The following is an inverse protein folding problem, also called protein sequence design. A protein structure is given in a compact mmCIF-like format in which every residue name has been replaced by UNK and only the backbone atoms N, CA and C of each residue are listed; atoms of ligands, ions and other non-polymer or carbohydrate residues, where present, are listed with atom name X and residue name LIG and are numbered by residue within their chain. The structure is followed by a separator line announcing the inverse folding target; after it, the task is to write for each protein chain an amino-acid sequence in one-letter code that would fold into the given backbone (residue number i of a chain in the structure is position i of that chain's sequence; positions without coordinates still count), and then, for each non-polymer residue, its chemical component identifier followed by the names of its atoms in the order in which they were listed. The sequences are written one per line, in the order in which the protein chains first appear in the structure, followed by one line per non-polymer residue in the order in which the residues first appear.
data_IF_478321241099
#
_entry.id   IF_478321241099
#
_cell.length_a   1.000
_cell.length_b   1.000
_cell.length_c   1.000
_cell.angle_alpha   90.00
_cell.angle_beta   90.00
_cell.angle_gamma   90.00
#
_symmetry.space_group_name_H-M   'P 1'
#
loop_
_entity.id
_entity.type
_entity.pdbx_description
1 polymer ?
#
# COMPACT_ATOMS: atom_id res chain seq x y z
N UNK A 1 -14.40 -17.01 -6.24
CA UNK A 1 -13.05 -16.65 -5.84
C UNK A 1 -12.69 -15.02 -6.09
N UNK A 2 -12.56 -14.49 -5.05
CA UNK A 2 -12.48 -13.14 -4.87
C UNK A 2 -11.41 -12.38 -4.79
N UNK A 3 -10.44 -11.42 -5.71
CA UNK A 3 -9.41 -10.37 -5.38
C UNK A 3 -9.53 -10.15 -4.47
N UNK A 4 -8.34 -10.18 -3.43
CA UNK A 4 -8.44 -9.65 -2.67
C UNK A 4 -6.79 -8.27 -2.72
N UNK A 5 -8.09 -7.21 -2.50
CA UNK A 5 -7.32 -6.15 -2.86
C UNK A 5 -5.49 -6.08 -2.30
N UNK A 6 -4.93 -5.62 -2.05
CA UNK A 6 -3.78 -5.33 -1.82
C UNK A 6 -3.93 -3.82 -0.74
N UNK A 7 -3.03 -4.30 0.09
CA UNK A 7 -3.31 -2.59 1.03
C UNK A 7 -2.98 -1.59 0.42
N UNK A 8 -2.18 -1.45 0.06
CA UNK A 8 -2.18 0.06 -1.14
C UNK A 8 -3.27 0.33 -1.76
N UNK A 9 -3.73 -0.53 -2.51
CA UNK A 9 -5.50 -1.00 -2.75
C UNK A 9 -6.33 -0.72 -2.16
N UNK A 10 -6.35 -1.19 -0.89
CA UNK A 10 -7.41 -1.03 -0.29
C UNK A 10 -7.28 0.62 0.25
N UNK A 11 -6.32 0.75 0.69
CA UNK A 11 -5.92 2.33 1.02
C UNK A 11 -6.19 3.13 0.68
N UNK A 12 -5.64 3.05 -1.19
CA UNK A 12 -6.36 3.89 -2.30
C UNK A 12 -7.41 4.53 -3.06
N UNK A 13 -8.10 3.23 -3.31
CA UNK A 13 -9.62 2.70 -3.58
C UNK A 13 -10.15 2.98 -2.96
N UNK A 14 -10.31 2.46 -1.22
CA UNK A 14 -10.88 3.47 -0.28
C UNK A 14 -10.37 4.74 -0.34
N UNK A 15 -9.54 4.60 -0.54
CA UNK A 15 -8.25 6.08 -0.38
C UNK A 15 -8.62 7.48 -1.03
N UNK A 16 -9.66 7.38 -1.89
CA UNK A 16 -9.75 8.89 -1.28
C UNK A 16 -10.06 9.25 0.64
N UNK A 17 -10.16 8.22 0.76
CA UNK A 17 -10.71 8.50 2.42
C UNK A 17 -8.82 9.09 3.10
N UNK A 18 -7.83 8.31 2.59
CA UNK A 18 -6.63 8.47 3.24
C UNK A 18 -5.67 9.74 2.91
N UNK A 19 -5.88 9.82 1.50
CA UNK A 19 -5.87 11.21 0.94
C UNK A 19 -5.94 12.19 1.28
N UNK A 20 -7.42 12.12 1.08
CA UNK A 20 -8.28 13.33 1.75
C UNK A 20 -7.72 13.00 3.29
N UNK A 21 -7.84 12.27 3.87
CA UNK A 21 -7.38 12.54 5.51
C UNK A 21 -6.27 13.45 5.55
N UNK A 22 -4.92 12.83 4.66
CA UNK A 22 -3.82 14.03 4.90
C UNK A 22 -3.85 15.14 4.43
N UNK A 23 -4.44 15.14 3.40
CA UNK A 23 -5.06 16.87 2.63
C UNK A 23 -6.07 17.70 3.55
N UNK A 24 -7.07 16.51 4.37
CA UNK A 24 -7.95 17.65 5.30
C UNK A 24 -6.83 17.64 6.63
N UNK A 25 -6.18 17.10 7.08
CA UNK A 25 -5.14 17.16 8.02
C UNK A 25 -4.15 18.80 7.58
N UNK A 26 -3.76 18.84 6.08
CA UNK A 26 -3.19 19.79 5.74
C UNK A 26 -3.72 20.66 5.91
N UNK A 27 -5.16 20.76 5.08
CA UNK A 27 -5.69 22.08 4.72
C UNK A 27 -5.85 23.36 5.90
N UNK A 28 -6.27 22.74 7.44
CA UNK A 28 -6.20 23.43 8.83
C UNK A 28 -5.31 23.76 8.61
N UNK A 29 -4.19 23.05 8.79
CA UNK A 29 -2.58 23.86 9.40
C UNK A 29 -2.40 24.62 8.58
N UNK A 30 -2.15 24.87 7.00
CA UNK A 30 -2.17 25.76 5.77
C UNK A 30 -3.18 26.96 6.13
N UNK A 31 -4.42 26.73 6.75
CA UNK A 31 -5.34 28.15 6.55
C UNK A 31 -5.01 28.69 8.04
N UNK A 32 -5.27 27.96 9.14
CA UNK A 32 -4.49 28.60 10.08
C UNK A 32 -3.00 28.89 10.41
N UNK A 33 -1.93 28.72 9.57
CA UNK A 33 -0.47 29.39 8.92
C UNK A 33 -1.03 30.97 8.66
N UNK A 34 -1.57 31.00 7.39
CA UNK A 34 -2.00 32.05 6.77
C UNK A 34 -2.90 33.32 7.92
N UNK A 35 -3.67 32.02 8.27
CA UNK A 35 -4.70 33.40 9.08
C UNK A 35 -3.51 34.40 10.27
N UNK A 36 -2.65 33.41 11.07
CA UNK A 36 -2.03 33.88 11.93
C UNK A 36 -0.64 34.94 11.43
N UNK A 37 -0.49 34.73 10.15
CA UNK A 37 0.38 35.93 9.44
C UNK A 37 -0.37 37.12 9.39
N UNK A 38 -1.56 37.07 9.40
CA UNK A 38 -2.13 38.52 9.73
C UNK A 38 -1.99 39.32 11.41
N UNK A 39 -1.64 38.41 11.97
CA UNK A 39 -1.52 38.96 13.67
C UNK A 39 -0.72 39.62 13.27
N UNK A 40 -0.57 40.58 14.88
CA UNK A 40 0.79 41.90 14.81
C UNK A 40 1.68 41.15 15.30
N UNK A 41 1.53 40.09 16.02
CA UNK A 41 2.45 39.78 17.05
C UNK A 41 3.69 38.89 16.70
N UNK A 42 5.20 38.95 17.40
CA UNK A 42 6.02 38.23 16.81
C UNK A 42 6.26 36.91 16.76
N UNK A 43 5.49 36.05 18.19
CA UNK A 43 5.17 35.10 18.62
C UNK A 43 4.50 34.47 16.87
N UNK A 44 3.62 35.20 16.02
CA UNK A 44 2.67 34.72 15.26
C UNK A 44 3.73 33.94 13.91
N UNK A 45 5.01 34.64 13.92
CA UNK A 45 5.94 34.22 12.72
C UNK A 45 6.04 32.36 13.06
N UNK A 46 6.56 32.28 14.77
CA UNK A 46 7.21 30.92 15.02
C UNK A 46 6.19 30.08 14.75
N UNK A 47 4.82 30.10 15.10
CA UNK A 47 3.59 29.34 15.23
C UNK A 47 3.45 29.19 13.41
N UNK A 48 3.56 30.25 12.67
CA UNK A 48 2.69 30.24 11.34
C UNK A 48 3.37 29.24 10.51
N UNK A 49 5.07 29.59 11.11
CA UNK A 49 6.00 28.54 10.14
C UNK A 49 6.11 27.38 10.47
N UNK A 50 5.34 26.74 11.32
CA UNK A 50 5.68 25.23 12.01
C UNK A 50 3.92 24.59 11.58
N UNK A 51 3.09 25.51 11.65
CA UNK A 51 1.74 25.06 10.53
C UNK A 51 1.75 25.06 9.30
N UNK A 52 2.68 26.09 8.68
CA UNK A 52 2.87 25.76 6.91
C UNK A 52 3.65 24.51 7.40
N UNK A 53 5.03 24.25 7.88
CA UNK A 53 5.78 22.55 7.41
C UNK A 53 4.66 21.67 7.74
N UNK A 54 4.06 21.55 8.67
CA UNK A 54 2.97 20.50 8.76
C UNK A 54 2.09 20.60 7.95
N UNK A 55 1.47 21.33 7.33
CA UNK A 55 0.30 21.20 6.38
C UNK A 55 1.30 20.53 5.26
N UNK A 56 2.64 20.92 5.02
CA UNK A 56 3.60 20.82 3.54
C UNK A 56 4.16 19.36 3.77
N UNK A 57 4.01 18.87 4.63
CA UNK A 57 4.44 17.70 5.12
C UNK A 57 3.52 16.35 5.12
N UNK A 58 2.44 16.79 5.42
CA UNK A 58 0.91 15.69 5.21
C UNK A 58 0.70 16.05 3.93
N UNK A 59 0.63 17.28 2.68
CA UNK A 59 0.38 16.97 2.01
C UNK A 59 1.62 16.48 0.85
N UNK A 60 2.59 16.04 0.81
CA UNK A 60 4.19 15.21 0.79
C UNK A 60 3.84 13.56 0.89
N UNK A 61 3.16 13.40 1.79
CA UNK A 61 2.84 12.07 2.27
C UNK A 61 1.60 11.47 1.52
N UNK A 62 0.74 12.61 1.39
CA UNK A 62 -0.56 12.71 0.72
C UNK A 62 0.15 11.91 -0.92
N UNK A 63 1.12 13.00 -1.73
CA UNK A 63 1.70 12.71 -3.04
C UNK A 63 2.43 11.47 -3.12
N UNK A 64 3.33 10.90 -2.02
CA UNK A 64 3.90 9.97 -2.29
C UNK A 64 3.63 8.91 -2.21
N UNK A 65 2.25 8.19 -1.61
CA UNK A 65 1.25 7.34 -1.48
C UNK A 65 0.68 7.01 -2.87
N UNK A 66 0.12 8.64 -2.96
CA UNK A 66 -0.91 8.40 -4.18
C UNK A 66 0.47 7.78 -5.94
N UNK A 67 1.36 8.28 -5.78
CA UNK A 67 2.62 8.05 -6.77
C UNK A 67 2.89 6.70 -6.58
N UNK A 68 3.04 5.86 -5.26
CA UNK A 68 3.26 4.75 -4.92
C UNK A 68 2.00 3.74 -5.40
N UNK A 69 0.93 4.24 -5.02
CA UNK A 69 -0.27 3.28 -5.44
C UNK A 69 -0.93 3.17 -7.11
N UNK A 70 -0.28 4.40 -8.14
CA UNK A 70 -0.65 4.08 -9.56
C UNK A 70 0.87 3.09 -9.77
N UNK A 71 2.13 3.44 -9.10
CA UNK A 71 3.23 2.65 -9.28
C UNK A 71 2.62 1.15 -9.61
N UNK A 72 2.62 0.92 -8.62
CA UNK A 72 2.32 -0.65 -8.10
C UNK A 72 1.20 -1.08 -8.54
N UNK A 73 0.07 0.07 -9.04
CA UNK A 73 -1.36 -0.82 -9.99
C UNK A 73 -1.30 -1.30 -11.26
N UNK A 74 -0.01 -0.01 -11.85
CA UNK A 74 0.15 0.32 -12.90
C UNK A 74 1.36 -1.16 -13.61
N UNK A 75 2.13 -1.42 -12.59
CA UNK A 75 2.86 -2.79 -12.46
C UNK A 75 2.10 -4.08 -12.28
N UNK A 76 1.46 -4.15 -11.32
CA UNK A 76 0.46 -5.51 -12.07
C UNK A 76 -0.33 -5.54 -13.35
N UNK A 77 -1.07 -4.45 -13.65
CA UNK A 77 -2.19 -4.46 -14.44
C UNK A 77 -1.34 -5.02 -15.97
N UNK A 78 0.19 -4.06 -16.05
CA UNK A 78 1.26 -4.48 -17.30
C UNK A 78 1.85 -6.16 -17.14
N UNK A 79 2.10 -6.84 -15.51
CA UNK A 79 2.57 -8.11 -15.66
C UNK A 79 1.21 -8.94 -15.68
N UNK A 80 0.16 -8.80 -15.36
CA UNK A 80 -1.26 -9.55 -15.94
C UNK A 80 -1.18 -9.84 -17.38
N UNK A 81 -1.14 -8.66 -18.18
CA UNK A 81 -1.23 -8.60 -19.61
C UNK A 81 0.04 -9.31 -20.46
N UNK A 82 0.77 -8.79 -20.08
CA UNK A 82 2.03 -9.24 -20.58
C UNK A 82 2.85 -9.77 -19.93
N UNK A 83 3.05 -10.67 -18.90
CA UNK A 83 3.85 -11.56 -17.86
C UNK A 83 3.39 -12.65 -17.64
N UNK A 84 4.54 -14.28 -17.13
CA UNK A 84 4.18 -15.18 -16.97
C UNK A 84 3.41 -15.07 -16.13
N UNK A 85 2.29 -15.94 -15.68
CA UNK A 85 1.61 -15.93 -14.53
C UNK A 85 1.79 -17.48 -13.75
N UNK A 86 2.01 -17.39 -12.83
CA UNK A 86 2.30 -19.16 -12.06
C UNK A 86 1.37 -18.91 -10.71
N UNK A 87 0.62 -20.55 -10.35
CA UNK A 87 0.60 -20.29 -8.82
C UNK A 87 1.60 -20.43 -7.85
N UNK A 88 1.53 -19.71 -6.78
CA UNK A 88 2.26 -19.77 -5.66
C UNK A 88 1.51 -20.50 -4.31
N UNK A 89 2.71 -21.33 -3.99
CA UNK A 89 1.99 -22.54 -2.68
C UNK A 89 2.54 -21.23 -1.51
N UNK A 90 1.64 -20.56 -0.78
CA UNK A 90 1.65 -19.94 0.39
C UNK A 90 1.90 -20.92 1.59
N UNK A 91 3.24 -20.38 2.32
CA UNK A 91 3.74 -21.14 3.18
C UNK A 91 3.35 -20.31 4.49
N UNK A 92 3.41 -18.90 4.55
CA UNK A 92 3.07 -18.19 5.72
C UNK A 92 2.98 -16.60 5.10
N UNK A 93 2.12 -16.63 6.26
CA UNK A 93 1.49 -14.59 6.51
C UNK A 93 2.46 -14.06 7.40
N UNK A 94 3.43 -13.17 7.12
CA UNK A 94 4.83 -12.21 7.80
C UNK A 94 3.84 -11.46 7.89
N UNK A 95 3.60 -10.65 9.44
CA UNK A 95 2.26 -9.27 9.96
C UNK A 95 3.61 -8.51 9.87
N UNK A 96 3.29 -7.18 9.30
CA UNK A 96 4.14 -6.11 10.43
C UNK A 96 4.15 -5.83 11.43
N UNK A 97 5.04 -5.79 12.45
CA UNK A 97 4.69 -6.21 13.51
C UNK A 97 4.30 -4.76 14.36
N UNK A 98 4.12 -3.17 13.34
CA UNK A 98 4.19 -1.98 13.86
C UNK A 98 2.79 -1.50 13.71
N UNK A 99 1.80 -2.52 12.95
CA UNK A 99 0.32 -2.20 12.22
C UNK A 99 -0.42 -2.91 12.26
N UNK A 100 -0.91 -3.36 13.89
CA UNK A 100 -2.45 -4.22 13.78
C UNK A 100 -3.71 -2.60 14.21
N UNK A 101 -4.58 -2.43 13.22
CA UNK A 101 -5.87 -2.04 12.93
C UNK A 101 -6.82 -2.56 13.88
N UNK A 102 -7.23 -2.78 15.23
CA UNK A 102 -8.38 -3.63 15.29
C UNK A 102 -8.35 -5.16 15.41
N UNK A 103 -9.26 -5.43 15.20
CA UNK A 103 -9.28 -6.73 14.63
C UNK A 103 -8.52 -7.26 13.11
N UNK A 104 -7.98 -6.08 12.27
CA UNK A 104 -7.08 -6.15 11.27
C UNK A 104 -5.75 -6.00 11.27
N UNK A 105 -5.03 -7.12 10.61
CA UNK A 105 -3.61 -7.24 10.43
C UNK A 105 -3.18 -7.10 9.08
N UNK A 106 -2.20 -6.25 8.74
CA UNK A 106 -1.61 -6.01 7.60
C UNK A 106 -0.57 -7.22 7.37
N UNK A 107 -0.33 -7.73 6.58
CA UNK A 107 0.94 -8.79 6.62
C UNK A 107 1.35 -8.79 5.04
N UNK A 108 2.62 -9.67 4.74
CA UNK A 108 3.34 -9.50 3.26
C UNK A 108 2.69 -11.92 3.57
N UNK A 109 2.38 -12.03 1.99
CA UNK A 109 2.59 -13.44 1.90
C UNK A 109 3.97 -13.68 1.52
N UNK A 110 4.26 -15.14 1.78
CA UNK A 110 5.42 -15.50 1.97
C UNK A 110 5.43 -16.57 0.97
N UNK A 111 5.74 -17.67 0.39
CA UNK A 111 5.71 -18.22 -0.71
C UNK A 111 6.69 -18.78 -1.63
N UNK A 112 5.84 -20.06 -2.16
CA UNK A 112 6.89 -20.39 -3.31
C UNK A 112 6.09 -20.56 -4.60
N UNK A 113 7.12 -20.53 -5.84
CA UNK A 113 6.25 -21.07 -7.38
C UNK A 113 7.33 -21.73 -7.92
N UNK A 114 6.56 -22.41 -8.63
CA UNK A 114 7.58 -23.64 -9.62
C UNK A 114 7.24 -23.16 -11.18
N UNK A 115 8.64 -22.78 -11.32
CA UNK A 115 8.32 -21.91 -13.02
C UNK A 115 8.31 -23.05 -14.33
N UNK A 116 8.20 -22.43 -15.15
CA UNK A 116 7.82 -23.70 -16.42
C UNK A 116 8.94 -24.70 -16.79
N UNK A 117 10.12 -24.60 -16.32
CA UNK A 117 11.59 -25.39 -15.93
C UNK A 117 11.82 -26.23 -15.00
N UNK A 118 10.39 -26.22 -14.21
CA UNK A 118 10.44 -27.05 -12.70
C UNK A 118 11.18 -26.31 -11.59
N UNK A 119 11.85 -25.00 -11.49
CA UNK A 119 12.70 -24.32 -10.76
C UNK A 119 11.53 -23.74 -9.46
N UNK A 120 12.00 -24.32 -8.63
CA UNK A 120 11.02 -23.49 -7.11
C UNK A 120 11.69 -22.02 -6.60
N UNK A 121 10.92 -21.11 -6.86
CA UNK A 121 12.01 -20.06 -6.29
C UNK A 121 11.03 -19.56 -5.28
N UNK A 122 11.77 -19.14 -3.99
CA UNK A 122 10.66 -18.14 -3.05
C UNK A 122 10.18 -16.80 -3.40
N UNK A 123 8.94 -16.32 -2.81
CA UNK A 123 8.48 -14.76 -3.15
C UNK A 123 8.04 -14.24 -1.74
N UNK A 124 7.83 -13.08 -1.86
CA UNK A 124 7.34 -12.43 -0.78
C UNK A 124 6.34 -11.33 -1.52
N UNK A 125 5.13 -11.24 -1.02
CA UNK A 125 4.17 -10.39 -1.75
C UNK A 125 4.84 -9.00 -0.79
N UNK A 126 3.61 -8.10 -1.52
CA UNK A 126 3.44 -6.63 -1.42
C UNK A 126 2.21 -7.16 -0.12
N UNK A 127 1.95 -6.20 1.41
CA UNK A 127 0.90 -5.80 2.15
C UNK A 127 -0.28 -6.37 1.88
N UNK A 128 -1.29 -7.02 2.17
CA UNK A 128 -2.69 -7.36 2.18
C UNK A 128 -3.25 -6.97 3.69
N UNK A 129 -4.57 -6.32 3.82
CA UNK A 129 -5.34 -6.56 4.88
C UNK A 129 -6.20 -7.19 5.06
N UNK A 130 -5.56 -8.32 6.35
CA UNK A 130 -6.20 -9.29 6.92
C UNK A 130 -6.90 -9.19 7.76
N UNK A 131 -8.04 -10.15 8.39
CA UNK A 131 -8.41 -10.32 9.50
C UNK A 131 -7.70 -11.48 10.69
N UNK A 132 -8.23 -10.91 11.79
CA UNK A 132 -7.73 -11.88 12.65
C UNK A 132 -7.27 -13.40 13.05
N UNK A 133 -8.83 -13.32 11.97
CA UNK A 133 -9.65 -15.14 12.04
C UNK A 133 -8.81 -15.65 10.34
N UNK A 134 -8.31 -14.70 9.49
CA UNK A 134 -8.13 -15.85 8.20
C UNK A 134 -6.40 -16.45 8.20
N UNK A 135 -7.17 -17.89 7.63
CA UNK A 135 -5.97 -18.40 7.51
C UNK A 135 -5.30 -18.76 6.41
N UNK A 136 -3.99 -18.97 6.07
CA UNK A 136 -3.22 -19.52 4.52
C UNK A 136 -3.84 -20.17 3.86
N UNK A 137 -5.25 -21.00 4.47
CA UNK A 137 -5.63 -21.92 3.34
C UNK A 137 -6.73 -21.04 2.91
N UNK A 138 -7.51 -20.19 3.36
CA UNK A 138 -8.34 -19.52 2.77
C UNK A 138 -7.77 -18.79 1.20
N UNK A 139 -6.75 -18.65 1.34
CA UNK A 139 -6.41 -18.07 0.23
C UNK A 139 -5.68 -18.60 -0.63
N UNK A 140 -5.85 -18.34 -1.84
CA UNK A 140 -4.36 -18.80 -3.32
C UNK A 140 -3.85 -17.52 -3.56
N UNK A 141 -2.45 -17.43 -3.81
CA UNK A 141 -2.01 -16.40 -4.76
C UNK A 141 -1.21 -17.06 -6.11
N UNK A 142 -1.11 -15.89 -7.01
CA UNK A 142 -0.54 -15.97 -8.13
C UNK A 142 0.60 -15.16 -8.10
N UNK A 143 1.26 -15.23 -8.88
CA UNK A 143 2.84 -14.73 -9.39
C UNK A 143 2.71 -14.13 -10.63
N UNK A 144 2.96 -12.85 -11.57
CA UNK A 144 2.81 -12.82 -12.17
C UNK A 144 4.69 -11.99 -12.37
N UNK A 145 5.46 -12.92 -13.36
CA UNK A 145 6.92 -12.15 -13.48
C UNK A 145 6.57 -11.49 -15.27
N UNK A 146 7.26 -10.60 -14.90
CA UNK A 146 7.91 -9.80 -16.18
C UNK A 146 9.09 -10.79 -17.54
N UNK A 147 8.41 -11.34 -18.20
CA UNK A 147 9.08 -11.83 -19.48
C UNK A 147 10.40 -11.68 -19.68
N UNK A 148 11.30 -10.17 -19.83
CA UNK A 148 12.44 -9.71 -19.67
C UNK A 148 13.22 -9.84 -18.79
N UNK A 149 12.42 -9.74 -17.16
CA UNK A 149 13.42 -9.72 -15.63
C UNK A 149 12.51 -10.18 -15.26
N UNK A 150 13.25 -11.36 -14.45
CA UNK A 150 11.90 -12.28 -13.52
C UNK A 150 12.24 -11.34 -12.28
N UNK A 151 13.32 -10.90 -11.98
CA UNK A 151 13.42 -10.25 -10.79
C UNK A 151 12.37 -9.13 -10.48
N UNK A 152 11.44 -8.93 -11.38
CA UNK A 152 10.26 -7.96 -11.60
C UNK A 152 9.11 -8.35 -11.78
N UNK A 153 8.34 -8.94 -10.55
CA UNK A 153 7.53 -9.37 -10.15
C UNK A 153 5.88 -8.70 -9.70
N UNK A 154 5.03 -9.16 -9.00
CA UNK A 154 3.96 -9.31 -8.28
C UNK A 154 3.20 -9.95 -8.01
N UNK A 155 2.67 -9.97 -7.11
CA UNK A 155 1.63 -11.12 -6.37
C UNK A 155 0.39 -10.54 -6.19
N UNK A 156 -0.69 -11.50 -6.81
CA UNK A 156 -2.05 -11.49 -6.55
C UNK A 156 -2.46 -12.35 -5.66
N UNK A 157 -3.21 -12.23 -5.09
CA UNK A 157 -3.83 -12.77 -3.74
C UNK A 157 -5.38 -12.95 -3.97
N UNK A 158 -6.03 -14.26 -4.12
CA UNK A 158 -7.69 -14.47 -3.92
C UNK A 158 -8.02 -15.04 -2.76
N UNK A 159 -9.15 -14.52 -2.02
CA UNK A 159 -9.89 -15.20 -1.39
C UNK A 159 -10.80 -16.34 -2.17
N UNK A 160 -10.50 -17.84 -1.21
CA UNK A 160 -11.59 -18.82 -1.39
C UNK A 160 -12.71 -18.74 -1.13
N UNK A 161 -13.39 -18.82 -1.29
CA UNK A 161 -15.02 -18.56 -1.08
C UNK A 161 -15.60 -20.16 -0.16
#
# INVERSE_FOLDING_TARGET
MKLVESTWHKLYTVGIRVFLLFVAMSLPFLFLGLFVIKTKDNWGYLLTFILLINGVVWLLLALLGLVKYRIISNKLAQLRIYGNSYEVTIKRMVPLWYLRLGGYVMAAVEGYYTDAHGNTQSIKSTNYVFTTFDKTDDFEAKIHLDAGNPQSYSVELFRKE
#
